data_IF_542168188994
#
_entry.id   IF_542168188994
#
_cell.length_a   1.000
_cell.length_b   1.000
_cell.length_c   1.000
_cell.angle_alpha   90.00
_cell.angle_beta   90.00
_cell.angle_gamma   90.00
#
_symmetry.space_group_name_H-M   'P 1'
#
loop_
_entity.id
_entity.type
_entity.pdbx_description
1 polymer ?
#
# COMPACT_ATOMS: atom_id res chain seq x y z
N UNK A 1 -22.91 -6.32 5.23
CA UNK A 1 -22.47 -6.16 3.71
C UNK A 1 -20.82 -6.79 3.44
N UNK A 2 -20.94 -7.78 1.93
CA UNK A 2 -19.69 -8.28 1.83
C UNK A 2 -19.63 -7.23 0.56
N UNK A 3 -18.39 -7.47 0.12
CA UNK A 3 -17.28 -6.78 -1.06
C UNK A 3 -18.31 -7.41 -2.35
N UNK A 4 -18.57 -6.59 -3.05
CA UNK A 4 -19.52 -6.87 -4.36
C UNK A 4 -18.55 -6.08 -5.34
N UNK A 5 -17.64 -6.86 -5.99
CA UNK A 5 -16.72 -5.65 -7.01
C UNK A 5 -17.26 -5.85 -8.58
N UNK A 6 -18.55 -6.45 -8.41
CA UNK A 6 -19.48 -5.94 -9.77
C UNK A 6 -19.84 -4.96 -10.15
N UNK A 7 -19.94 -4.04 -8.82
CA UNK A 7 -20.52 -2.85 -8.65
C UNK A 7 -19.36 -1.56 -8.11
N UNK A 8 -18.15 -1.77 -8.20
CA UNK A 8 -17.17 -1.30 -7.79
C UNK A 8 -16.59 -0.86 -9.29
N UNK A 9 -16.57 0.65 -9.49
CA UNK A 9 -16.21 1.23 -10.85
C UNK A 9 -14.30 1.96 -10.58
N UNK A 10 -13.44 1.44 -11.19
CA UNK A 10 -12.40 1.33 -11.09
C UNK A 10 -11.67 3.14 -11.59
N UNK A 11 -12.94 3.44 -12.21
CA UNK A 11 -12.73 5.41 -12.65
C UNK A 11 -11.46 5.03 -13.91
N UNK A 12 -11.21 6.21 -14.67
CA UNK A 12 -10.25 6.43 -15.25
C UNK A 12 -8.73 5.71 -15.46
N UNK A 13 -8.25 5.58 -14.10
CA UNK A 13 -7.02 5.50 -13.65
C UNK A 13 -6.66 4.14 -14.33
N UNK A 14 -5.39 3.66 -13.71
CA UNK A 14 -5.27 2.14 -13.48
C UNK A 14 -5.50 1.97 -11.84
N UNK A 15 -6.81 1.32 -11.34
CA UNK A 15 -6.56 -0.06 -10.84
C UNK A 15 -5.65 -0.81 -10.23
N UNK A 16 -4.96 -1.23 -9.54
CA UNK A 16 -3.99 -2.87 -9.29
C UNK A 16 -4.68 -3.76 -8.76
N UNK A 17 -6.24 -3.73 -8.71
CA UNK A 17 -6.79 -4.92 -7.62
C UNK A 17 -8.06 -5.47 -9.05
N UNK A 18 -8.33 -4.85 -9.82
CA UNK A 18 -9.85 -3.90 -10.58
C UNK A 18 -9.46 -3.51 -11.57
N UNK A 19 -9.35 -4.77 -12.67
CA UNK A 19 -9.05 -4.04 -14.35
C UNK A 19 -10.24 -3.63 -15.03
N UNK A 20 -11.50 -4.15 -14.11
CA UNK A 20 -13.13 -3.93 -14.87
C UNK A 20 -13.86 -4.10 -13.86
N UNK A 21 -14.87 -3.69 -13.96
CA UNK A 21 -16.19 -4.11 -13.11
C UNK A 21 -16.12 -5.62 -12.96
N UNK A 22 -16.37 -6.28 -11.71
CA UNK A 22 -16.59 -7.80 -11.37
C UNK A 22 -14.91 -8.34 -12.26
N UNK A 23 -13.93 -8.00 -12.79
CA UNK A 23 -12.78 -8.33 -13.22
C UNK A 23 -11.39 -8.14 -12.19
N UNK A 24 -11.20 -9.23 -11.53
CA UNK A 24 -10.01 -8.45 -10.72
C UNK A 24 -8.87 -9.60 -11.59
N UNK A 25 -7.56 -8.20 -11.43
CA UNK A 25 -6.24 -8.42 -12.02
C UNK A 25 -5.71 -10.22 -11.85
N UNK A 26 -5.19 -10.62 -12.81
CA UNK A 26 -4.78 -12.05 -12.82
C UNK A 26 -3.95 -12.12 -10.89
N UNK A 27 -2.77 -10.52 -11.11
CA UNK A 27 -1.61 -11.13 -9.75
C UNK A 27 -3.10 -10.65 -8.60
N UNK A 28 -4.03 -10.23 -8.28
CA UNK A 28 -5.23 -9.40 -7.39
C UNK A 28 -6.02 -10.94 -6.93
N UNK A 29 -6.22 -11.54 -7.80
CA UNK A 29 -7.48 -12.73 -8.09
C UNK A 29 -7.85 -13.10 -6.96
N UNK A 30 -6.68 -14.27 -6.02
CA UNK A 30 -6.90 -14.28 -4.91
C UNK A 30 -7.16 -13.72 -3.62
N UNK A 31 -6.65 -12.52 -3.88
CA UNK A 31 -6.84 -10.93 -2.62
C UNK A 31 -8.42 -10.80 -3.43
N UNK A 32 -8.43 -10.17 -4.67
CA UNK A 32 -10.02 -9.94 -4.45
C UNK A 32 -11.47 -11.02 -4.31
N UNK A 33 -10.86 -12.52 -4.39
CA UNK A 33 -12.01 -13.07 -4.03
C UNK A 33 -11.50 -13.53 -2.43
N UNK A 34 -10.92 -14.14 -1.69
CA UNK A 34 -10.44 -13.43 -0.21
C UNK A 34 -11.00 -12.39 0.12
N UNK A 35 -10.99 -11.05 -0.19
CA UNK A 35 -11.78 -9.95 0.47
C UNK A 35 -13.26 -10.04 0.14
N UNK A 36 -13.77 -10.27 -1.17
CA UNK A 36 -15.17 -10.55 -1.00
C UNK A 36 -15.71 -11.85 -0.21
N UNK A 37 -14.70 -12.67 0.57
CA UNK A 37 -15.19 -13.64 1.57
C UNK A 37 -15.67 -12.70 2.51
N UNK A 38 -15.39 -11.70 3.05
CA UNK A 38 -15.14 -11.23 4.73
C UNK A 38 -16.20 -10.21 4.25
N UNK A 39 -16.45 -10.27 5.55
CA UNK A 39 -17.96 -9.16 5.68
C UNK A 39 -17.05 -7.66 6.22
N UNK A 40 -17.90 -6.73 6.06
CA UNK A 40 -17.82 -5.39 6.63
C UNK A 40 -16.90 -5.27 8.01
N UNK A 41 -17.93 -6.08 9.12
CA UNK A 41 -17.32 -6.32 10.16
C UNK A 41 -15.99 -6.67 10.78
N UNK A 42 -15.90 -7.82 10.15
CA UNK A 42 -14.45 -8.67 9.82
C UNK A 42 -13.48 -7.99 9.10
N UNK A 43 -13.41 -7.06 8.44
CA UNK A 43 -12.14 -6.23 7.94
C UNK A 43 -12.53 -4.93 8.81
N UNK A 44 -13.37 -4.29 9.16
CA UNK A 44 -12.93 -3.22 10.89
C UNK A 44 -12.86 -3.63 11.72
N UNK A 45 -12.94 -5.57 12.55
CA UNK A 45 -12.23 -5.66 13.04
C UNK A 45 -10.56 -5.57 12.99
N UNK A 46 -9.99 -6.33 11.68
CA UNK A 46 -8.81 -5.83 11.26
C UNK A 46 -8.42 -4.87 11.18
N UNK A 47 -8.73 -3.71 11.24
CA UNK A 47 -8.40 -2.52 10.94
C UNK A 47 -7.79 -1.94 12.39
N UNK A 48 -8.96 -1.98 13.05
CA UNK A 48 -8.92 -1.66 14.46
C UNK A 48 -7.94 -2.66 15.23
N UNK A 49 -7.20 -3.63 15.20
CA UNK A 49 -6.38 -4.84 15.84
C UNK A 49 -4.72 -3.98 14.92
N UNK A 50 -4.82 -3.59 13.92
CA UNK A 50 -3.92 -3.45 13.37
C UNK A 50 -3.34 -1.62 13.81
N UNK A 51 -4.23 -1.07 13.74
CA UNK A 51 -4.70 0.18 14.43
C UNK A 51 -3.95 0.15 16.33
N UNK A 52 -4.20 -0.97 16.62
CA UNK A 52 -3.69 -0.61 18.50
C UNK A 52 -2.23 -1.19 18.01
N UNK A 53 -2.08 -2.21 17.11
CA UNK A 53 -0.78 -2.95 17.33
C UNK A 53 0.77 -2.00 16.64
N UNK A 54 0.12 -0.92 15.94
CA UNK A 54 0.55 0.57 15.59
C UNK A 54 1.16 1.57 16.60
N UNK A 55 0.11 1.31 17.43
CA UNK A 55 0.03 2.25 18.67
C UNK A 55 0.86 1.68 19.77
N UNK A 56 0.85 -0.15 19.86
CA UNK A 56 1.59 -0.39 21.12
C UNK A 56 3.14 -1.24 20.65
N UNK A 57 3.21 -0.75 19.42
CA UNK A 57 4.75 -0.87 18.73
C UNK A 57 5.43 0.57 19.25
N UNK A 58 4.70 1.47 19.37
CA UNK A 58 5.24 2.73 19.30
C UNK A 58 5.68 3.70 18.06
N UNK A 59 4.85 3.07 16.75
CA UNK A 59 5.56 3.18 15.31
C UNK A 59 4.46 4.89 15.45
N UNK A 60 5.13 5.62 15.59
CA UNK A 60 4.65 7.04 15.41
C UNK A 60 5.56 7.94 14.05
N UNK A 61 4.33 8.84 13.82
CA UNK A 61 5.42 9.86 13.00
C UNK A 61 4.82 11.24 13.53
N UNK A 62 6.07 12.16 13.68
CA UNK A 62 5.89 13.85 14.05
C UNK A 62 5.40 14.33 12.68
N UNK A 63 4.49 15.13 12.78
CA UNK A 63 4.08 16.40 12.32
C UNK A 63 4.35 17.41 12.60
N UNK A 64 4.90 18.48 12.08
CA UNK A 64 5.09 19.60 12.95
C UNK A 64 3.80 20.49 12.05
N UNK A 65 3.39 21.27 12.85
CA UNK A 65 2.10 22.12 12.45
C UNK A 65 2.12 22.93 13.63
N UNK A 66 2.42 24.42 13.23
CA UNK A 66 2.14 25.33 14.30
C UNK A 66 2.20 25.43 15.73
N UNK A 67 4.26 25.13 15.15
CA UNK A 67 4.59 25.16 16.55
C UNK A 67 4.65 24.10 17.51
N UNK A 68 3.83 23.35 17.54
CA UNK A 68 3.55 21.93 18.32
C UNK A 68 4.03 20.59 17.38
N UNK A 69 4.85 20.04 17.86
CA UNK A 69 5.17 18.72 17.77
C UNK A 69 3.84 17.70 18.51
N UNK A 70 3.34 17.24 17.26
CA UNK A 70 2.42 16.64 17.91
C UNK A 70 2.56 14.84 16.90
N UNK A 71 3.13 13.77 17.87
CA UNK A 71 3.41 12.53 17.80
C UNK A 71 1.64 11.95 16.84
N UNK A 72 1.85 11.17 16.20
CA UNK A 72 0.64 10.75 15.35
C UNK A 72 0.82 9.02 15.17
N UNK A 73 0.22 8.50 15.30
CA UNK A 73 0.52 6.92 14.95
C UNK A 73 0.01 6.91 13.45
N UNK A 74 1.26 6.04 12.93
CA UNK A 74 1.36 5.67 11.32
C UNK A 74 -0.34 5.36 10.83
N UNK A 75 -0.65 6.26 9.90
CA UNK A 75 -2.01 5.24 9.39
C UNK A 75 -1.56 3.81 7.99
N UNK A 76 -2.32 3.11 8.85
CA UNK A 76 -1.66 1.69 7.83
C UNK A 76 -2.76 1.34 7.66
N UNK A 77 -2.71 0.89 6.37
CA UNK A 77 -3.89 -0.01 4.96
C UNK A 77 -3.54 -1.34 5.82
N UNK A 78 -4.88 -1.95 5.79
CA UNK A 78 -4.81 -3.21 5.64
C UNK A 78 -5.03 -3.79 4.58
N UNK A 79 -5.00 -3.59 3.28
CA UNK A 79 -5.58 -4.16 2.11
C UNK A 79 -4.01 -3.71 1.28
N UNK A 80 -3.49 -4.91 1.21
CA UNK A 80 -1.86 -4.92 0.00
C UNK A 80 -2.49 -5.14 -1.14
N UNK A 81 -1.71 -4.14 -1.82
CA UNK A 81 -1.42 -3.99 -3.11
C UNK A 81 -0.05 -4.77 -3.60
N UNK A 82 -0.85 -5.57 -4.32
CA UNK A 82 -0.21 -6.91 -5.19
C UNK A 82 0.12 -6.50 -6.63
N UNK A 83 1.67 -7.32 -6.59
CA UNK A 83 2.47 -6.53 -7.45
C UNK A 83 3.34 -8.04 -8.36
N UNK A 84 2.65 -8.35 -9.63
CA UNK A 84 3.45 -9.71 -10.16
C UNK A 84 5.24 -9.92 -10.03
N UNK A 85 5.20 -10.76 -9.82
CA UNK A 85 6.90 -10.76 -9.32
C UNK A 85 8.04 -10.34 -10.80
N UNK A 86 7.59 -10.19 -11.93
CA UNK A 86 8.39 -10.10 -12.78
C UNK A 86 8.72 -8.44 -12.97
N UNK A 87 7.29 -7.77 -12.65
CA UNK A 87 7.26 -6.19 -12.32
C UNK A 87 8.33 -5.84 -11.39
N UNK A 88 8.26 -6.27 -10.28
CA UNK A 88 9.07 -6.31 -9.12
C UNK A 88 9.87 -6.49 -9.21
N UNK A 89 10.65 -7.44 -10.18
CA UNK A 89 12.22 -7.75 -10.24
C UNK A 89 12.55 -6.44 -11.28
N UNK A 90 11.92 -6.43 -12.32
CA UNK A 90 12.31 -5.07 -12.98
C UNK A 90 12.39 -3.66 -12.39
N UNK A 91 11.24 -3.32 -11.59
CA UNK A 91 11.53 -2.54 -10.85
C UNK A 91 12.69 -2.03 -9.24
N UNK A 92 12.74 -3.86 -9.13
CA UNK A 92 14.17 -3.93 -7.56
C UNK A 92 15.13 -3.28 -9.11
N UNK A 93 15.59 -3.81 -10.11
CA UNK A 93 16.64 -3.90 -10.97
C UNK A 93 17.15 -2.22 -11.17
N UNK A 94 15.98 -1.28 -11.44
CA UNK A 94 16.47 -0.29 -11.79
C UNK A 94 16.02 0.95 -10.79
N UNK A 95 16.04 0.58 -9.54
CA UNK A 95 15.84 1.51 -8.09
C UNK A 95 17.61 1.07 -7.82
N UNK A 96 18.14 -0.06 -7.77
CA UNK A 96 19.37 -0.30 -7.59
C UNK A 96 20.26 0.71 -8.40
N UNK A 97 20.16 0.29 -10.12
CA UNK A 97 20.87 0.86 -10.74
C UNK A 97 20.42 2.63 -10.65
N UNK A 98 19.13 3.57 -10.08
CA UNK A 98 19.25 4.78 -9.52
C UNK A 98 19.70 5.11 -8.72
N UNK A 99 20.04 4.32 -7.73
CA UNK A 99 20.72 4.68 -6.13
C UNK A 99 22.34 4.89 -6.64
N UNK A 100 22.83 3.70 -7.03
CA UNK A 100 23.94 3.80 -7.57
C UNK A 100 24.44 5.11 -8.40
N UNK A 101 23.62 5.17 -9.46
CA UNK A 101 24.03 6.63 -10.07
C UNK A 101 23.67 8.08 -9.11
N UNK A 102 22.58 8.00 -8.11
CA UNK A 102 22.86 9.28 -7.36
C UNK A 102 23.64 9.26 -6.59
N UNK A 103 24.30 7.86 -5.71
CA UNK A 103 25.50 8.00 -4.55
C UNK A 103 26.81 8.40 -5.87
N UNK A 104 27.22 8.40 -7.08
CA UNK A 104 28.24 8.49 -7.60
C UNK A 104 27.95 9.99 -8.41
N UNK A 105 26.98 10.31 -8.61
CA UNK A 105 26.79 11.85 -8.89
C UNK A 105 27.02 12.66 -7.28
N UNK A 106 26.54 12.29 -6.52
CA UNK A 106 26.48 13.20 -5.12
C UNK A 106 28.13 13.16 -4.85
N UNK A 107 29.52 12.40 -5.02
CA UNK A 107 30.75 11.90 -4.56
C UNK A 107 30.71 12.99 -5.89
N UNK A 108 30.41 12.67 -6.80
CA UNK A 108 31.43 14.11 -8.10
C UNK A 108 31.15 15.21 -7.81
N UNK A 109 29.90 15.39 -7.05
CA UNK A 109 29.52 16.97 -6.33
C UNK A 109 30.99 17.36 -5.42
N UNK A 110 30.99 16.70 -4.59
CA UNK A 110 31.46 17.25 -3.06
C UNK A 110 32.76 16.58 -3.31
N UNK A 111 33.53 15.72 -3.86
CA UNK A 111 35.10 15.73 -4.08
C UNK A 111 35.98 15.96 -4.82
#
# INVERSE_FOLDING_TARGET
MKIDWSSYDPGSGHDELIAAPGQPRPCGSKLATYLSSLTARQLKTRQQASERAIVEMGITFTVYSEGQNIDRAWPFDIIPRTMPAKEWKNTEAGLKQRLRALNCFIDDIYH
#
